data_IF_217538270892
#
_entry.id   IF_217538270892
#
_cell.length_a   1.000
_cell.length_b   1.000
_cell.length_c   1.000
_cell.angle_alpha   90.00
_cell.angle_beta   90.00
_cell.angle_gamma   90.00
#
_symmetry.space_group_name_H-M   'P 1'
#
loop_
_entity.id
_entity.type
_entity.pdbx_description
1 polymer ?
#
# COMPACT_ATOMS: atom_id res chain seq x y z
N UNK A 1 -10.45 0.19 6.85
CA UNK A 1 -10.07 0.92 5.62
C UNK A 1 -11.20 0.76 4.84
N UNK A 2 -12.22 -0.06 5.02
CA UNK A 2 -12.72 -0.20 3.60
C UNK A 2 -14.35 0.51 4.02
N UNK A 3 -14.84 0.27 5.75
CA UNK A 3 -16.27 1.32 5.68
C UNK A 3 -15.49 2.96 5.76
N UNK A 4 -14.02 2.79 5.87
CA UNK A 4 -14.15 4.45 5.61
C UNK A 4 -14.06 5.15 4.33
N UNK A 5 -13.42 4.42 3.07
CA UNK A 5 -13.63 3.90 1.94
C UNK A 5 -14.98 4.43 0.82
N UNK A 6 -15.96 3.25 1.86
CA UNK A 6 -17.41 3.43 1.52
C UNK A 6 -18.23 4.53 1.88
N UNK A 7 -17.63 5.32 3.19
CA UNK A 7 -18.00 6.30 3.89
C UNK A 7 -17.41 8.01 2.73
N UNK A 8 -15.97 7.77 2.40
CA UNK A 8 -15.53 8.41 0.96
C UNK A 8 -16.52 8.37 -0.30
N UNK A 9 -17.16 7.17 -0.65
CA UNK A 9 -17.79 6.97 -1.82
C UNK A 9 -19.10 7.71 -1.68
N UNK A 10 -19.93 7.31 -0.76
CA UNK A 10 -20.87 8.01 -0.14
C UNK A 10 -21.21 9.40 -0.62
N UNK A 11 -20.06 9.95 0.21
CA UNK A 11 -20.07 11.15 0.06
C UNK A 11 -19.51 12.39 -1.25
N UNK A 12 -18.63 11.15 -2.36
CA UNK A 12 -18.28 12.05 -3.76
C UNK A 12 -19.50 11.58 -4.40
N UNK A 13 -20.25 10.09 -4.48
CA UNK A 13 -21.92 10.48 -5.01
C UNK A 13 -22.52 11.37 -4.84
N UNK A 14 -22.85 11.86 -3.24
CA UNK A 14 -23.70 13.16 -3.14
C UNK A 14 -23.46 14.03 -3.78
N UNK A 15 -22.05 14.42 -3.17
CA UNK A 15 -21.50 16.21 -4.08
C UNK A 15 -21.41 15.89 -5.57
N UNK A 16 -21.03 14.67 -5.88
CA UNK A 16 -21.22 14.47 -7.29
C UNK A 16 -22.47 15.12 -8.11
N UNK A 17 -23.82 14.29 -7.60
CA UNK A 17 -24.57 14.67 -8.09
C UNK A 17 -25.32 15.88 -7.85
N UNK A 18 -25.00 16.66 -6.91
CA UNK A 18 -25.30 17.86 -6.79
C UNK A 18 -24.66 18.69 -7.82
N UNK A 19 -23.39 18.65 -7.67
CA UNK A 19 -22.72 19.48 -8.77
C UNK A 19 -22.72 19.43 -10.31
N UNK A 20 -23.30 18.36 -10.60
CA UNK A 20 -23.95 17.79 -11.81
C UNK A 20 -25.25 18.49 -12.50
N UNK A 21 -25.84 18.31 -11.36
CA UNK A 21 -27.64 18.80 -11.32
C UNK A 21 -27.66 20.17 -11.38
N UNK A 22 -26.60 21.19 -10.79
CA UNK A 22 -26.29 22.17 -11.08
C UNK A 22 -25.61 22.64 -12.14
N UNK A 23 -25.23 22.07 -12.90
CA UNK A 23 -24.19 21.96 -14.40
C UNK A 23 -22.97 22.29 -13.65
N UNK A 24 -22.40 22.06 -12.71
CA UNK A 24 -21.42 22.50 -12.54
C UNK A 24 -19.66 21.06 -12.55
N UNK A 25 -20.11 20.50 -13.65
CA UNK A 25 -19.07 19.70 -14.38
C UNK A 25 -17.91 19.67 -13.95
N UNK A 26 -17.35 20.90 -13.90
CA UNK A 26 -15.64 21.11 -13.52
C UNK A 26 -15.41 20.42 -12.05
N UNK A 27 -16.36 21.01 -11.48
CA UNK A 27 -16.32 20.89 -10.07
C UNK A 27 -16.02 19.12 -9.43
N UNK A 28 -17.54 18.84 -9.71
CA UNK A 28 -17.97 17.47 -10.31
C UNK A 28 -16.83 16.21 -10.65
N UNK A 29 -16.49 16.57 -11.93
CA UNK A 29 -15.17 15.81 -12.29
C UNK A 29 -13.64 15.88 -11.92
N UNK A 30 -13.24 16.90 -11.04
CA UNK A 30 -12.38 17.37 -10.35
C UNK A 30 -12.73 16.29 -8.61
N UNK A 31 -13.99 16.72 -8.48
CA UNK A 31 -13.77 15.53 -7.26
C UNK A 31 -13.85 13.98 -7.38
N UNK A 32 -14.47 13.42 -7.91
CA UNK A 32 -14.27 12.58 -8.98
C UNK A 32 -12.55 11.89 -9.53
N UNK A 33 -12.05 12.47 -9.63
CA UNK A 33 -10.72 12.21 -10.11
C UNK A 33 -9.85 11.84 -8.78
N UNK A 34 -10.05 13.45 -7.50
CA UNK A 34 -9.05 13.41 -6.64
C UNK A 34 -10.06 12.03 -5.65
N UNK A 35 -11.06 11.42 -5.60
CA UNK A 35 -11.04 10.72 -4.85
C UNK A 35 -10.44 9.40 -5.93
N UNK A 36 -10.84 9.11 -7.51
CA UNK A 36 -10.01 7.98 -7.59
C UNK A 36 -8.19 7.58 -7.72
N UNK A 37 -7.47 9.19 -7.75
CA UNK A 37 -6.04 9.38 -7.29
C UNK A 37 -5.52 9.48 -6.16
N UNK A 38 -6.33 10.00 -5.10
CA UNK A 38 -5.92 10.29 -3.87
C UNK A 38 -6.51 9.24 -2.62
N UNK A 39 -7.76 9.34 -2.73
CA UNK A 39 -8.45 8.55 -1.80
C UNK A 39 -8.23 7.00 -2.63
N UNK A 40 -8.74 6.40 -3.25
CA UNK A 40 -8.77 5.05 -3.82
C UNK A 40 -6.99 4.74 -3.90
N UNK A 41 -6.74 5.31 -4.94
CA UNK A 41 -5.20 4.78 -5.33
C UNK A 41 -3.58 5.19 -4.28
N UNK A 42 -3.81 6.29 -3.79
CA UNK A 42 -2.81 6.54 -3.15
C UNK A 42 -2.02 6.53 -1.62
N UNK A 43 -4.26 6.13 -0.79
CA UNK A 43 -4.59 6.33 0.48
C UNK A 43 -4.88 4.72 0.50
N UNK A 44 -5.95 4.06 0.25
CA UNK A 44 -6.67 2.72 0.37
C UNK A 44 -6.29 1.92 -0.10
N UNK A 45 -4.90 1.79 -1.49
CA UNK A 45 -4.84 0.88 -1.68
C UNK A 45 -3.66 0.04 -1.08
N UNK A 46 -2.84 1.27 -0.55
CA UNK A 46 -1.69 0.78 0.39
C UNK A 46 -2.14 0.10 1.52
N UNK A 47 -3.37 0.16 2.09
CA UNK A 47 -4.11 0.30 3.02
C UNK A 47 -4.52 -1.50 3.07
N UNK A 48 -4.23 -1.90 2.07
CA UNK A 48 -5.09 -3.27 1.55
C UNK A 48 -4.00 -3.63 1.17
N UNK A 49 -2.66 -3.59 0.87
CA UNK A 49 -2.01 -4.26 -0.70
C UNK A 49 -1.65 -5.63 0.17
N UNK A 50 -1.52 -5.76 1.76
CA UNK A 50 -1.11 -6.93 2.21
C UNK A 50 -2.05 -8.09 1.99
N UNK A 51 -2.98 -7.69 2.27
CA UNK A 51 -4.24 -8.72 2.11
C UNK A 51 -4.80 -9.29 0.85
N UNK A 52 -4.41 -8.16 0.18
CA UNK A 52 -5.59 -8.24 -1.34
C UNK A 52 -4.65 -9.82 -2.19
N UNK A 53 -3.01 -9.63 -1.89
CA UNK A 53 -1.95 -10.16 -2.12
C UNK A 53 -1.76 -12.04 -1.13
N UNK A 54 -2.67 -12.02 -0.46
CA UNK A 54 -2.52 -13.41 0.70
C UNK A 54 -3.08 -14.25 0.25
N UNK A 55 -1.98 -15.36 -0.13
CA UNK A 55 -2.58 -16.58 -0.22
C UNK A 55 -3.18 -17.71 0.76
N UNK A 56 -2.53 -16.94 2.11
CA UNK A 56 -3.19 -17.32 3.36
C UNK A 56 -4.67 -18.07 3.45
N UNK A 57 -4.91 -19.22 3.28
CA UNK A 57 -6.88 -19.31 3.53
C UNK A 57 -7.16 -18.67 4.84
N UNK A 58 -6.87 -18.46 5.86
CA UNK A 58 -7.24 -18.03 6.84
C UNK A 58 -7.58 -16.10 6.82
N UNK A 59 -7.21 -15.73 6.10
CA UNK A 59 -7.24 -14.63 5.35
C UNK A 59 -8.50 -14.37 4.57
N UNK A 60 -8.98 -15.69 3.81
CA UNK A 60 -10.27 -15.58 2.79
C UNK A 60 -11.19 -14.58 2.90
N UNK A 61 -12.03 -14.44 4.24
CA UNK A 61 -12.78 -13.61 4.51
C UNK A 61 -12.79 -11.80 4.36
N UNK A 62 -11.78 -11.68 5.11
CA UNK A 62 -10.83 -10.33 4.63
C UNK A 62 -10.76 -10.15 3.24
N UNK A 63 -10.23 -11.01 2.41
CA UNK A 63 -10.12 -10.49 1.10
C UNK A 63 -11.40 -10.81 -0.14
N UNK A 64 -12.53 -11.37 0.30
CA UNK A 64 -13.87 -11.04 0.01
C UNK A 64 -14.28 -9.59 0.63
N UNK A 65 -13.97 -9.69 1.46
CA UNK A 65 -14.40 -8.32 2.04
C UNK A 65 -13.80 -6.71 1.23
N UNK A 66 -12.62 -7.07 1.06
CA UNK A 66 -11.74 -5.82 0.26
C UNK A 66 -12.60 -6.31 -1.05
N UNK A 67 -12.21 -7.46 -1.97
CA UNK A 67 -12.64 -7.77 -3.28
C UNK A 67 -14.42 -7.28 -3.62
N UNK A 68 -15.54 -7.43 -2.66
CA UNK A 68 -16.68 -6.54 -2.57
C UNK A 68 -16.91 -5.01 -2.01
N UNK A 69 -15.94 -4.45 -1.63
CA UNK A 69 -15.39 -3.78 -1.43
C UNK A 69 -15.30 -2.84 -2.79
N UNK A 70 -13.68 -2.74 -3.48
CA UNK A 70 -13.90 -2.83 -4.32
C UNK A 70 -14.94 -2.82 -5.68
N UNK A 71 -15.27 -4.01 -5.81
CA UNK A 71 -16.20 -4.07 -7.23
C UNK A 71 -17.73 -2.86 -6.90
N UNK A 72 -17.69 -2.51 -5.46
CA UNK A 72 -19.21 -1.70 -5.61
C UNK A 72 -18.25 -0.45 -5.75
N UNK A 73 -16.80 0.13 -5.26
CA UNK A 73 -16.77 1.26 -5.25
C UNK A 73 -16.04 1.66 -7.10
N UNK A 74 -15.76 0.24 -7.68
CA UNK A 74 -15.24 0.60 -8.56
C UNK A 74 -16.82 0.83 -9.57
N UNK A 75 -17.43 -0.36 -9.76
CA UNK A 75 -18.97 -0.14 -10.51
C UNK A 75 -19.57 1.45 -10.51
N UNK A 76 -19.45 1.83 -9.16
CA UNK A 76 -20.25 2.92 -8.74
C UNK A 76 -19.19 4.19 -9.43
N UNK A 77 -17.72 4.35 -9.49
CA UNK A 77 -17.03 5.11 -10.57
C UNK A 77 -17.44 4.82 -11.56
N UNK A 78 -17.65 4.04 -12.36
CA UNK A 78 -17.83 3.50 -14.06
C UNK A 78 -19.34 4.57 -14.43
N UNK A 79 -20.08 4.35 -12.94
CA UNK A 79 -21.21 5.09 -13.85
C UNK A 79 -21.43 6.69 -13.40
N UNK A 80 -20.67 7.17 -12.49
CA UNK A 80 -20.23 8.66 -12.30
C UNK A 80 -19.43 9.19 -13.34
N UNK A 81 -18.34 8.63 -13.82
CA UNK A 81 -17.36 8.49 -15.77
C UNK A 81 -17.85 8.49 -16.69
N UNK A 82 -19.57 7.91 -16.37
CA UNK A 82 -19.68 8.14 -17.84
C UNK A 82 -20.37 8.76 -18.46
N UNK A 83 -20.85 10.09 -17.83
CA UNK A 83 -20.92 11.36 -18.50
C UNK A 83 -19.81 12.11 -19.41
N UNK A 84 -19.07 12.00 -18.79
CA UNK A 84 -17.36 12.32 -19.13
C UNK A 84 -17.09 11.43 -20.18
N UNK A 85 -16.86 10.04 -19.98
CA UNK A 85 -16.55 9.08 -20.55
C UNK A 85 -16.70 7.73 -21.21
N UNK A 86 -17.71 7.86 -21.84
CA UNK A 86 -18.82 7.19 -22.06
C UNK A 86 -18.53 5.80 -22.83
N UNK A 87 -17.66 5.87 -23.53
CA UNK A 87 -16.73 4.66 -24.26
C UNK A 87 -15.85 3.90 -23.32
N UNK A 88 -15.50 4.28 -22.30
CA UNK A 88 -14.48 4.29 -21.13
C UNK A 88 -15.43 3.01 -20.73
N UNK A 89 -16.44 3.89 -20.31
CA UNK A 89 -17.39 3.18 -19.29
C UNK A 89 -18.05 2.13 -19.79
N UNK A 90 -18.79 2.31 -20.93
CA UNK A 90 -19.50 1.11 -21.80
C UNK A 90 -17.88 -0.14 -21.31
N UNK A 91 -17.03 0.39 -22.36
CA UNK A 91 -16.25 -0.88 -22.45
C UNK A 91 -15.82 -1.97 -20.86
N UNK A 92 -15.97 -0.84 -19.42
CA UNK A 92 -15.77 -1.61 -18.32
C UNK A 92 -16.97 -2.15 -18.15
N UNK A 93 -18.20 -1.93 -18.47
CA UNK A 93 -19.49 -2.60 -18.17
C UNK A 93 -19.65 -3.56 -19.06
N UNK A 94 -19.34 -3.53 -20.19
CA UNK A 94 -19.42 -4.69 -21.24
C UNK A 94 -18.29 -5.85 -20.67
N UNK A 95 -16.92 -5.23 -20.75
CA UNK A 95 -15.97 -6.40 -20.26
C UNK A 95 -15.45 -6.74 -19.03
N UNK A 96 -15.74 -6.40 -18.37
CA UNK A 96 -15.96 -6.34 -16.35
C UNK A 96 -17.34 -7.18 -16.13
N UNK A 97 -18.25 -6.10 -15.77
CA UNK A 97 -19.24 -6.69 -14.81
C UNK A 97 -20.33 -7.12 -15.55
N UNK A 98 -20.84 -7.37 -16.94
CA UNK A 98 -21.78 -8.13 -17.20
C UNK A 98 -20.93 -8.99 -17.65
N UNK A 99 -19.95 -9.48 -17.66
CA UNK A 99 -19.24 -10.82 -17.94
C UNK A 99 -19.48 -12.00 -16.68
N UNK A 100 -19.10 -10.98 -15.51
CA UNK A 100 -19.54 -11.71 -14.33
C UNK A 100 -21.38 -11.70 -13.98
N UNK A 101 -21.62 -10.52 -14.33
CA UNK A 101 -23.35 -10.64 -14.12
C UNK A 101 -24.08 -10.72 -14.87
N UNK A 102 -24.90 -10.88 -15.81
CA UNK A 102 -25.53 -11.39 -17.16
C UNK A 102 -26.84 -10.43 -16.68
N UNK A 103 -27.29 -11.00 -15.24
CA UNK A 103 -28.37 -9.41 -15.03
C UNK A 103 -28.07 -7.97 -15.35
N UNK A 104 -27.22 -7.57 -15.38
CA UNK A 104 -27.10 -6.15 -15.45
C UNK A 104 -27.24 -5.12 -16.77
N UNK A 105 -27.57 -4.41 -17.24
CA UNK A 105 -28.38 -3.91 -18.73
C UNK A 105 -27.59 -3.63 -19.59
N UNK A 106 -27.91 -3.76 -20.93
CA UNK A 106 -27.50 -4.42 -22.04
C UNK A 106 -26.63 -2.94 -22.47
N UNK A 107 -26.49 -1.86 -21.96
CA UNK A 107 -25.12 -1.10 -21.89
C UNK A 107 -25.56 -0.22 -20.66
N UNK A 108 -24.14 0.68 -20.06
CA UNK A 108 -24.29 1.22 -18.84
C UNK A 108 -24.95 2.25 -18.74
N UNK A 109 -25.64 3.05 -19.66
CA UNK A 109 -26.40 4.07 -19.96
C UNK A 109 -27.97 3.73 -19.45
N UNK A 110 -28.38 2.23 -19.61
CA UNK A 110 -29.60 1.89 -18.71
C UNK A 110 -29.58 1.65 -17.28
N UNK A 111 -27.84 1.88 -17.21
CA UNK A 111 -27.86 1.51 -15.45
C UNK A 111 -28.87 3.19 -14.70
N UNK A 112 -28.95 2.56 -13.56
CA UNK A 112 -29.72 3.67 -12.61
C UNK A 112 -28.43 4.58 -12.26
N UNK A 113 -28.51 5.80 -11.89
CA UNK A 113 -27.47 6.73 -11.62
C UNK A 113 -27.47 6.08 -10.16
N UNK A 114 -26.02 6.26 -9.23
CA UNK A 114 -26.61 5.69 -8.17
C UNK A 114 -26.51 6.95 -7.26
N UNK A 115 -27.39 6.26 -6.21
CA UNK A 115 -27.88 6.94 -5.00
C UNK A 115 -26.95 7.07 -3.50
N UNK A 116 -26.52 8.01 -3.04
CA UNK A 116 -26.21 8.19 -2.20
C UNK A 116 -26.52 7.46 -0.79
N UNK A 117 -26.25 6.27 0.20
CA UNK A 117 -26.40 5.48 1.27
C UNK A 117 -25.48 6.51 2.20
N UNK A 118 -26.80 7.39 2.63
CA UNK A 118 -26.45 8.46 3.88
C UNK A 118 -25.73 7.41 4.94
N UNK A 119 -26.45 6.19 5.25
CA UNK A 119 -26.19 5.23 6.29
C UNK A 119 -24.81 5.18 6.14
N UNK A 120 -24.04 4.91 5.40
CA UNK A 120 -22.77 4.50 5.33
C UNK A 120 -21.70 5.53 5.31
N UNK A 121 -22.40 6.82 5.25
CA UNK A 121 -21.72 8.24 5.89
C UNK A 121 -21.09 8.28 7.50
N UNK A 122 -19.96 8.23 7.85
CA UNK A 122 -19.50 7.85 8.91
C UNK A 122 -18.15 9.20 8.97
N UNK A 123 -18.63 10.57 9.65
CA UNK A 123 -17.90 11.44 9.71
C UNK A 123 -17.16 11.63 10.83
N UNK A 124 -17.16 10.69 11.90
CA UNK A 124 -15.91 10.39 12.87
C UNK A 124 -15.22 9.60 12.19
N UNK A 125 -15.38 8.13 11.90
CA UNK A 125 -14.43 7.66 10.56
C UNK A 125 -13.51 8.54 9.85
N UNK A 126 -14.39 9.47 9.25
CA UNK A 126 -13.47 10.32 8.39
C UNK A 126 -12.48 11.19 8.67
N UNK A 127 -12.80 11.57 10.46
CA UNK A 127 -12.02 12.67 10.98
C UNK A 127 -11.08 11.63 11.53
N UNK A 128 -10.81 10.63 11.72
CA UNK A 128 -10.02 9.49 12.22
C UNK A 128 -8.85 9.09 11.24
N UNK A 129 -9.84 8.88 10.02
CA UNK A 129 -8.10 8.36 9.05
C UNK A 129 -7.40 9.79 8.62
N UNK A 130 -8.26 10.69 8.59
CA UNK A 130 -8.04 11.99 8.36
C UNK A 130 -6.34 12.47 9.41
N UNK A 131 -6.25 12.21 10.33
CA UNK A 131 -5.25 12.05 11.37
C UNK A 131 -4.53 11.12 10.94
N UNK A 132 -4.53 9.94 10.84
CA UNK A 132 -4.01 8.89 10.58
C UNK A 132 -3.31 9.26 9.04
N UNK A 133 -3.86 10.05 8.67
CA UNK A 133 -2.87 10.28 6.93
C UNK A 133 -2.00 11.36 7.24
N UNK A 134 -2.73 12.58 7.86
CA UNK A 134 -2.08 13.46 8.20
C UNK A 134 -0.45 13.03 8.92
N UNK A 135 -0.51 12.03 9.44
CA UNK A 135 0.73 11.59 10.63
C UNK A 135 1.71 10.84 9.45
N UNK A 136 1.31 10.32 8.57
CA UNK A 136 2.30 9.73 7.80
C UNK A 136 3.18 10.48 6.77
N UNK A 137 2.73 11.61 6.27
CA UNK A 137 3.89 12.41 5.83
C UNK A 137 4.73 12.86 6.70
N UNK A 138 4.83 13.02 8.43
CA UNK A 138 6.09 13.32 8.56
C UNK A 138 6.82 12.33 9.04
N UNK A 139 5.88 11.10 8.99
CA UNK A 139 7.30 9.43 9.71
C UNK A 139 8.04 9.73 8.50
N UNK A 140 7.66 10.13 7.03
CA UNK A 140 8.31 9.94 5.45
C UNK A 140 9.42 10.99 5.68
N UNK A 141 9.08 12.25 6.23
CA UNK A 141 9.73 13.68 6.14
C UNK A 141 10.91 13.34 7.19
N UNK A 142 10.55 12.99 8.62
CA UNK A 142 11.61 12.20 9.15
C UNK A 142 12.24 10.98 8.38
N UNK A 143 12.38 10.51 8.24
CA UNK A 143 12.87 9.23 7.25
C UNK A 143 13.87 9.99 6.42
N UNK A 144 13.38 10.81 5.37
CA UNK A 144 13.89 11.38 4.51
C UNK A 144 15.10 12.14 5.26
N UNK A 145 14.62 13.01 6.19
CA UNK A 145 15.57 13.46 7.00
C UNK A 145 16.96 12.73 7.58
N UNK A 146 16.50 11.92 7.91
CA UNK A 146 17.54 10.53 8.55
C UNK A 146 18.32 9.87 7.39
N UNK A 147 18.07 10.51 5.82
CA UNK A 147 18.05 9.44 4.80
C UNK A 147 17.73 7.87 4.85
N UNK A 148 16.73 7.67 5.10
CA UNK A 148 16.45 6.26 5.98
C UNK A 148 15.37 6.04 4.62
N UNK A 149 15.49 4.46 3.73
CA UNK A 149 15.08 4.16 2.90
C UNK A 149 13.25 3.88 3.46
N UNK A 150 12.04 3.78 2.81
CA UNK A 150 11.13 4.04 3.26
C UNK A 150 10.90 2.01 3.55
N UNK A 151 11.52 1.42 2.73
CA UNK A 151 11.25 -0.10 2.58
C UNK A 151 11.93 -0.77 3.93
N UNK A 152 12.95 -0.11 4.62
CA UNK A 152 13.65 -0.36 5.28
C UNK A 152 12.40 -0.37 7.12
N UNK A 153 13.20 -1.52 7.98
CA UNK A 153 11.81 -1.33 9.12
C UNK A 153 12.95 -0.51 9.86
N UNK A 154 11.65 -0.10 10.82
CA UNK A 154 12.40 1.10 12.02
C UNK A 154 11.93 0.57 13.51
N UNK A 155 12.98 0.33 14.44
CA UNK A 155 12.44 -0.50 15.66
C UNK A 155 11.14 0.25 16.14
N UNK A 156 11.49 1.55 16.42
CA UNK A 156 10.59 2.49 16.94
C UNK A 156 10.40 3.71 16.56
N UNK A 157 8.87 4.39 17.04
CA UNK A 157 8.76 5.57 16.47
C UNK A 157 8.48 6.02 18.44
N UNK A 158 7.92 7.62 17.95
CA UNK A 158 7.38 8.49 19.46
C UNK A 158 6.73 9.05 18.38
N UNK A 159 5.08 9.02 18.89
CA UNK A 159 4.04 10.51 18.19
C UNK A 159 3.96 10.70 19.34
N UNK A 160 3.97 12.22 19.35
CA UNK A 160 3.78 13.31 20.40
C UNK A 160 2.73 14.10 19.88
N UNK A 161 1.53 14.19 20.64
CA UNK A 161 0.15 15.42 19.88
C UNK A 161 -0.54 15.48 21.04
N UNK A 162 -1.50 16.24 20.90
CA UNK A 162 -2.18 16.28 22.42
C UNK A 162 -3.53 15.39 22.26
N UNK A 163 -3.83 14.54 23.51
CA UNK A 163 -4.86 13.61 23.47
C UNK A 163 -5.25 12.50 22.79
N UNK A 164 -6.47 14.17 22.29
CA UNK A 164 -7.49 12.95 21.40
C UNK A 164 -6.86 12.79 20.06
N UNK A 165 -5.89 13.26 19.49
CA UNK A 165 -5.32 12.86 18.21
C UNK A 165 -4.63 11.62 18.73
N UNK A 166 -3.60 11.10 19.78
CA UNK A 166 -3.22 9.84 20.01
C UNK A 166 -3.90 8.94 20.19
N UNK A 167 -5.63 9.21 21.46
CA UNK A 167 -6.19 7.96 21.05
C UNK A 167 -7.07 7.68 19.50
N UNK A 168 -6.59 8.51 18.57
CA UNK A 168 -7.28 8.54 17.22
C UNK A 168 -6.13 7.36 16.67
N UNK A 169 -4.84 8.02 16.87
CA UNK A 169 -3.64 7.07 16.72
C UNK A 169 -3.76 5.87 17.64
N UNK A 170 -4.36 5.25 18.24
CA UNK A 170 -3.88 4.11 19.26
C UNK A 170 -4.89 3.74 18.55
N UNK A 171 -6.36 3.91 18.29
CA UNK A 171 -7.47 3.06 17.55
C UNK A 171 -6.44 2.55 16.76
N UNK A 172 -6.17 3.45 15.46
CA UNK A 172 -5.40 2.87 14.20
C UNK A 172 -4.02 2.14 14.35
N UNK A 173 -3.81 1.96 15.31
CA UNK A 173 -2.00 1.55 15.81
C UNK A 173 -1.28 0.61 14.51
N UNK A 174 -2.77 -0.33 14.47
CA UNK A 174 -1.37 -1.43 13.14
C UNK A 174 -1.63 -0.97 12.07
N UNK A 175 -2.70 -0.19 11.74
CA UNK A 175 -2.81 0.32 10.04
C UNK A 175 -1.60 1.76 9.95
N UNK A 176 -1.34 2.48 11.12
CA UNK A 176 0.02 3.10 11.54
C UNK A 176 1.27 2.57 10.99
N UNK A 177 1.22 2.02 11.85
CA UNK A 177 2.58 0.81 12.28
C UNK A 177 2.71 0.16 10.68
N UNK A 178 2.12 -0.69 10.13
CA UNK A 178 1.78 -0.92 8.62
C UNK A 178 2.50 -0.26 8.08
N UNK A 179 1.83 0.97 7.83
CA UNK A 179 2.10 2.05 6.52
C UNK A 179 3.22 2.50 6.38
N UNK A 180 3.84 2.87 7.76
CA UNK A 180 4.67 3.54 8.48
C UNK A 180 5.99 3.11 8.51
N UNK A 181 5.82 1.52 8.15
CA UNK A 181 7.14 0.53 8.26
C UNK A 181 7.72 0.74 9.78
N UNK A 182 7.10 0.32 10.53
CA UNK A 182 7.92 0.55 12.00
C UNK A 182 7.10 -0.20 12.88
N UNK A 183 7.97 -1.11 14.35
CA UNK A 183 7.48 -2.26 14.19
C UNK A 183 7.01 -2.02 15.98
N UNK A 184 7.21 -0.79 16.56
CA UNK A 184 6.58 -0.60 18.11
C UNK A 184 6.36 1.18 17.51
N UNK A 185 5.32 2.01 18.30
CA UNK A 185 5.23 3.03 18.98
C UNK A 185 4.55 3.26 20.19
N UNK A 186 5.20 4.68 20.43
CA UNK A 186 4.85 5.22 21.78
C UNK A 186 4.08 6.56 21.53
N UNK A 187 3.26 6.98 22.67
CA UNK A 187 2.33 7.71 22.21
C UNK A 187 2.71 8.93 23.51
N UNK A 188 3.21 10.31 23.20
CA UNK A 188 3.55 11.29 24.63
C UNK A 188 2.88 12.14 24.06
N UNK A 189 1.84 13.01 25.29
CA UNK A 189 1.43 14.43 25.53
C UNK A 189 2.90 15.47 24.98
N UNK A 190 3.76 15.26 25.57
CA UNK A 190 5.21 16.22 25.78
C UNK A 190 6.09 15.31 25.62
N UNK A 191 7.38 16.25 24.80
CA UNK A 191 8.48 15.60 24.37
C UNK A 191 8.96 15.02 24.70
N UNK A 192 9.51 13.77 24.97
CA UNK A 192 10.23 13.55 25.69
C UNK A 192 11.94 13.64 25.38
N UNK A 193 12.38 13.86 26.65
CA UNK A 193 14.01 14.49 25.86
C UNK A 193 14.64 12.87 25.68
N UNK A 194 15.25 12.82 24.62
CA UNK A 194 16.11 11.65 23.39
C UNK A 194 17.42 12.48 23.19
N UNK A 195 18.39 11.15 22.65
CA UNK A 195 19.26 11.75 22.30
C UNK A 195 19.15 11.93 20.90
N UNK A 196 19.49 13.81 20.51
CA UNK A 196 19.56 13.76 18.93
C UNK A 196 20.19 13.30 18.03
N UNK A 197 21.09 12.48 18.19
CA UNK A 197 22.10 11.63 17.23
C UNK A 197 21.50 10.18 17.24
N UNK A 198 20.58 9.48 17.83
CA UNK A 198 20.15 8.60 17.34
C UNK A 198 18.07 8.82 17.06
N UNK A 199 17.59 9.64 17.38
CA UNK A 199 16.49 10.36 17.15
C UNK A 199 16.27 11.38 16.42
N UNK A 200 15.52 11.19 14.74
CA UNK A 200 15.32 12.07 14.12
C UNK A 200 13.61 12.47 14.18
N UNK A 201 13.49 13.95 14.15
CA UNK A 201 12.01 14.48 14.70
C UNK A 201 11.33 14.90 13.26
N UNK A 202 9.85 15.09 12.85
CA UNK A 202 9.40 15.79 12.25
C UNK A 202 8.09 16.16 12.83
N UNK A 203 7.39 18.15 12.07
CA UNK A 203 6.69 18.17 13.33
C UNK A 203 5.79 19.02 11.74
N UNK A 204 4.56 19.06 12.26
CA UNK A 204 3.26 19.83 11.62
C UNK A 204 2.40 20.22 12.88
N UNK A 205 2.42 21.67 13.18
CA UNK A 205 1.48 22.02 14.28
C UNK A 205 1.86 21.44 15.63
N UNK A 206 0.54 20.73 16.09
CA UNK A 206 1.01 20.00 17.69
C UNK A 206 1.65 18.39 17.56
N UNK A 207 1.20 18.05 15.94
CA UNK A 207 1.88 16.81 16.04
C UNK A 207 3.04 16.77 15.83
N UNK A 208 3.87 16.04 16.34
CA UNK A 208 5.12 15.26 16.15
C UNK A 208 5.75 13.85 16.26
N UNK A 209 6.71 13.57 15.20
CA UNK A 209 7.21 12.34 15.12
C UNK A 209 8.56 11.85 14.86
N UNK A 210 8.99 11.37 15.98
CA UNK A 210 10.50 10.93 16.35
C UNK A 210 10.82 9.52 16.01
N UNK A 211 11.80 9.35 15.16
CA UNK A 211 11.98 7.70 14.62
C UNK A 211 13.38 7.69 15.37
N UNK A 212 13.19 6.09 15.68
CA UNK A 212 14.79 6.10 16.44
C UNK A 212 15.46 5.22 15.25
N UNK A 213 16.99 5.96 14.70
CA UNK A 213 17.64 5.29 13.62
C UNK A 213 18.42 4.04 14.02
N UNK A 214 18.46 3.52 14.91
CA UNK A 214 18.92 2.73 15.56
C UNK A 214 18.52 1.38 14.54
N UNK A 215 19.77 0.66 13.89
CA UNK A 215 19.51 -0.43 13.36
C UNK A 215 20.24 -1.84 14.00
N UNK A 216 19.09 -2.74 14.32
CA UNK A 216 20.02 -3.94 14.35
C UNK A 216 19.91 -4.55 13.42
N UNK A 217 20.78 -6.29 14.17
CA UNK A 217 20.98 -6.94 12.80
C UNK A 217 19.60 -7.56 11.58
N UNK A 218 18.46 -7.43 12.89
CA UNK A 218 17.25 -8.08 12.29
C UNK A 218 16.55 -7.43 11.31
N UNK A 219 16.89 -5.63 11.93
CA UNK A 219 15.80 -4.67 10.77
C UNK A 219 17.18 -4.73 9.33
N UNK A 220 18.19 -4.85 9.94
CA UNK A 220 18.90 -5.05 8.50
C UNK A 220 18.80 -6.09 7.40
N UNK A 221 18.51 -7.07 8.08
CA UNK A 221 18.29 -8.52 7.40
C UNK A 221 16.93 -8.86 6.64
N UNK A 222 15.83 -7.66 7.25
CA UNK A 222 14.46 -7.72 6.92
C UNK A 222 14.41 -7.00 5.65
N UNK A 223 15.06 -5.63 5.92
CA UNK A 223 15.32 -4.41 4.88
C UNK A 223 16.19 -4.23 3.74
N UNK A 224 17.30 -5.79 3.72
CA UNK A 224 18.05 -6.44 2.90
C UNK A 224 17.11 -7.01 1.88
N UNK A 225 16.01 -8.23 2.63
CA UNK A 225 15.34 -8.76 1.76
C UNK A 225 14.87 -8.20 1.18
N UNK A 226 13.84 -7.38 2.19
CA UNK A 226 12.81 -6.35 0.96
C UNK A 226 13.24 -5.68 -0.28
N UNK A 227 14.42 -4.94 -0.55
CA UNK A 227 15.47 -4.74 -1.05
C UNK A 227 15.71 -5.87 -2.22
N UNK A 228 15.80 -6.87 -1.97
CA UNK A 228 16.29 -7.66 -2.94
C UNK A 228 14.94 -8.21 -3.57
N UNK A 229 13.80 -8.43 -2.62
CA UNK A 229 12.58 -9.22 -3.67
C UNK A 229 11.88 -8.51 -4.30
N UNK A 230 12.09 -6.89 -4.44
CA UNK A 230 11.69 -5.81 -5.15
C UNK A 230 12.28 -6.27 -6.11
N UNK A 231 13.82 -6.18 -6.11
CA UNK A 231 14.51 -6.37 -7.29
C UNK A 231 14.53 -7.79 -8.24
N UNK A 232 14.09 -8.71 -7.50
CA UNK A 232 14.01 -9.70 -7.96
C UNK A 232 12.48 -9.89 -8.97
N UNK A 233 11.06 -8.74 -8.00
CA UNK A 233 10.44 -8.73 -8.89
C UNK A 233 9.63 -7.98 -10.38
N UNK A 234 11.11 -6.44 -9.82
CA UNK A 234 11.16 -5.88 -11.24
C UNK A 234 11.77 -6.64 -12.37
N UNK A 235 12.83 -7.57 -12.11
CA UNK A 235 13.39 -8.66 -13.35
C UNK A 235 12.37 -9.82 -13.68
N UNK A 236 11.23 -10.11 -12.81
CA UNK A 236 10.22 -11.25 -13.56
C UNK A 236 9.30 -10.28 -14.09
N UNK A 237 9.28 -8.95 -14.24
CA UNK A 237 8.34 -8.24 -14.97
C UNK A 237 9.15 -8.16 -16.24
N UNK A 238 10.11 -7.70 -15.81
CA UNK A 238 11.02 -7.31 -17.56
C UNK A 238 11.42 -8.95 -18.29
N UNK A 239 10.99 -10.05 -17.76
CA UNK A 239 11.09 -11.23 -18.15
C UNK A 239 9.99 -11.88 -19.13
N UNK A 240 8.80 -11.12 -18.17
CA UNK A 240 7.32 -11.11 -18.88
C UNK A 240 6.35 -11.71 -18.13
N UNK A 241 7.01 -12.44 -17.02
CA UNK A 241 6.27 -12.78 -15.94
C UNK A 241 4.90 -12.36 -15.23
N UNK A 242 3.80 -13.11 -15.25
CA UNK A 242 2.62 -12.70 -14.67
C UNK A 242 2.70 -12.57 -12.90
N UNK A 243 2.16 -11.26 -12.51
CA UNK A 243 2.32 -11.78 -10.95
C UNK A 243 2.04 -12.65 -10.26
N UNK A 244 1.00 -12.74 -10.92
CA UNK A 244 0.40 -14.51 -10.21
C UNK A 244 1.33 -16.08 -10.67
N UNK A 245 2.07 -15.49 -11.63
CA UNK A 245 3.15 -16.89 -11.80
C UNK A 245 4.18 -17.26 -10.63
N UNK A 246 4.05 -18.33 -10.13
CA UNK A 246 4.99 -19.05 -9.31
C UNK A 246 6.16 -19.56 -10.32
N UNK A 247 7.71 -19.24 -9.86
CA UNK A 247 8.64 -20.04 -10.58
C UNK A 247 9.44 -20.87 -9.66
N UNK A 248 9.71 -21.90 -10.27
CA UNK A 248 10.51 -23.18 -9.40
C UNK A 248 11.76 -22.31 -8.50
N UNK A 249 12.68 -21.50 -8.97
CA UNK A 249 13.37 -21.46 -8.26
C UNK A 249 13.96 -19.81 -8.59
N UNK A 250 14.59 -19.39 -7.44
CA UNK A 250 14.93 -17.50 -7.73
C UNK A 250 16.78 -18.02 -6.83
N UNK A 251 17.70 -17.94 -7.64
CA UNK A 251 18.84 -17.74 -6.87
C UNK A 251 19.57 -16.46 -7.31
N UNK A 252 20.52 -15.87 -6.47
CA UNK A 252 20.61 -14.62 -5.82
C UNK A 252 22.20 -14.99 -5.62
N UNK A 253 23.17 -14.24 -6.20
CA UNK A 253 24.46 -14.20 -6.24
C UNK A 253 25.55 -13.16 -6.15
N UNK A 254 26.77 -12.97 -6.01
CA UNK A 254 27.51 -11.97 -5.42
C UNK A 254 27.03 -11.24 -4.08
N UNK A 255 26.84 -12.01 -3.14
CA UNK A 255 26.51 -11.51 -1.94
C UNK A 255 27.84 -11.33 -0.71
N UNK A 256 27.71 -10.31 -0.15
CA UNK A 256 28.78 -10.55 1.47
C UNK A 256 28.44 -11.96 1.62
N UNK A 257 29.09 -12.02 3.16
CA UNK A 257 29.39 -13.43 3.53
C UNK A 257 27.90 -12.44 4.54
N UNK A 258 28.26 -11.35 4.99
CA UNK A 258 27.30 -10.46 6.11
C UNK A 258 26.28 -10.60 5.64
N UNK A 259 26.07 -10.25 4.90
CA UNK A 259 24.36 -10.14 3.69
C UNK A 259 23.83 -11.57 3.65
N UNK A 260 24.95 -12.52 3.36
CA UNK A 260 23.90 -13.83 3.51
C UNK A 260 23.89 -14.41 5.03
N UNK A 261 24.31 -13.95 5.69
CA UNK A 261 23.80 -14.57 7.52
C UNK A 261 22.46 -13.49 7.16
N UNK A 262 22.15 -12.53 7.11
CA UNK A 262 21.71 -11.48 7.62
C UNK A 262 20.23 -12.41 6.54
N UNK A 263 20.24 -12.56 5.69
CA UNK A 263 19.26 -13.38 5.05
C UNK A 263 18.64 -14.81 5.75
N UNK A 264 19.31 -15.44 5.99
CA UNK A 264 19.22 -16.61 6.46
C UNK A 264 17.75 -16.94 7.21
N UNK A 265 17.46 -16.15 8.28
CA UNK A 265 16.17 -16.09 8.59
C UNK A 265 14.70 -15.54 8.28
N UNK A 266 15.10 -15.12 6.87
CA UNK A 266 14.22 -13.83 6.21
C UNK A 266 13.94 -14.83 4.58
N UNK A 267 14.68 -16.12 4.44
CA UNK A 267 14.69 -16.89 2.93
C UNK A 267 12.91 -17.09 2.78
N UNK A 268 12.46 -17.67 3.41
CA UNK A 268 10.77 -18.23 3.99
C UNK A 268 9.86 -16.97 3.14
N UNK A 269 10.29 -15.87 4.07
CA UNK A 269 9.70 -14.86 3.50
C UNK A 269 9.45 -14.15 1.79
N UNK A 270 10.48 -14.37 1.83
CA UNK A 270 11.56 -14.03 0.59
C UNK A 270 10.97 -14.67 -0.91
N UNK A 271 10.56 -16.19 -0.21
CA UNK A 271 10.31 -17.17 -1.42
C UNK A 271 8.37 -16.53 -1.79
N UNK A 272 7.84 -16.08 -0.52
CA UNK A 272 6.46 -15.78 -0.66
C UNK A 272 6.41 -14.36 -1.08
N UNK A 273 7.53 -13.58 -1.20
CA UNK A 273 7.34 -12.46 -1.54
C UNK A 273 7.73 -12.49 -2.68
N UNK A 274 8.52 -13.44 -3.63
CA UNK A 274 8.64 -12.92 -4.93
C UNK A 274 7.86 -14.63 -5.33
N UNK A 275 7.15 -15.35 -5.22
CA UNK A 275 6.10 -16.35 -5.81
C UNK A 275 7.23 -17.07 -6.14
N UNK A 276 8.49 -17.88 -5.65
CA UNK A 276 8.76 -18.79 -5.70
C UNK A 276 9.05 -20.22 -5.10
N UNK A 277 8.91 -21.08 -5.35
CA UNK A 277 9.14 -22.28 -4.58
C UNK A 277 10.61 -22.30 -3.68
N UNK A 278 11.50 -21.78 -4.11
CA UNK A 278 12.67 -22.17 -3.65
C UNK A 278 13.36 -20.41 -3.88
N UNK A 279 14.35 -20.01 -2.71
CA UNK A 279 15.10 -18.87 -3.28
C UNK A 279 16.82 -19.43 -2.35
N UNK A 280 17.15 -19.06 -3.32
CA UNK A 280 19.17 -19.46 -3.19
C UNK A 280 19.98 -18.55 -2.95
N UNK A 281 20.59 -18.23 -2.06
CA UNK A 281 21.58 -16.85 -1.95
C UNK A 281 23.41 -17.19 -1.81
N UNK A 282 23.84 -16.90 -2.74
CA UNK A 282 25.52 -17.31 -2.85
C UNK A 282 26.49 -16.09 -2.25
N UNK A 283 27.44 -16.65 -2.08
CA UNK A 283 28.57 -15.53 -2.14
C UNK A 283 28.79 -15.24 -3.58
N UNK A 284 29.28 -16.24 -4.59
CA UNK A 284 29.46 -16.61 -5.90
C UNK A 284 28.74 -17.55 -6.71
N UNK A 285 28.53 -16.95 -8.31
CA UNK A 285 27.73 -17.22 -8.78
C UNK A 285 28.05 -18.94 -9.52
N UNK A 286 27.43 -19.32 -9.44
CA UNK A 286 27.21 -20.91 -9.80
C UNK A 286 26.96 -21.06 -11.34
N UNK A 287 27.05 -22.48 -11.89
CA UNK A 287 26.41 -22.99 -12.68
C UNK A 287 25.07 -23.23 -12.85
N UNK A 288 23.89 -22.65 -13.32
CA UNK A 288 22.54 -22.73 -13.50
C UNK A 288 21.68 -23.12 -14.96
N UNK A 289 21.61 -22.97 -15.45
CA UNK A 289 20.27 -23.25 -16.52
C UNK A 289 19.77 -22.10 -17.15
N UNK A 290 20.09 -21.06 -16.51
CA UNK A 290 18.95 -19.57 -16.88
C UNK A 290 20.51 -18.53 -16.83
N UNK A 291 20.11 -17.48 -17.85
CA UNK A 291 21.27 -16.70 -17.49
C UNK A 291 20.68 -15.78 -16.21
N UNK A 292 22.05 -15.01 -15.83
CA UNK A 292 22.17 -14.13 -14.50
C UNK A 292 22.23 -13.18 -14.89
N UNK A 293 20.67 -12.22 -14.40
CA UNK A 293 20.58 -10.73 -14.87
C UNK A 293 21.52 -9.64 -13.56
N UNK A 294 22.44 -8.74 -14.15
CA UNK A 294 22.87 -7.54 -13.07
C UNK A 294 21.80 -6.59 -12.62
N UNK A 295 21.99 -7.10 -11.24
CA UNK A 295 21.08 -6.01 -10.77
C UNK A 295 21.68 -5.21 -9.83
N UNK A 296 21.49 -4.07 -9.15
CA UNK A 296 22.16 -2.81 -8.42
C UNK A 296 21.56 -3.22 -6.90
N UNK A 297 21.94 -3.22 -6.04
CA UNK A 297 21.64 -3.25 -4.61
C UNK A 297 22.64 -2.33 -3.68
N UNK A 298 22.18 -0.89 -3.44
CA UNK A 298 22.36 0.42 -3.48
C UNK A 298 23.80 0.53 -4.22
N UNK A 299 25.02 0.40 -3.68
CA UNK A 299 26.36 0.43 -4.43
C UNK A 299 26.99 -0.73 -4.61
N UNK A 300 25.84 -1.63 -4.50
CA UNK A 300 26.87 -3.16 -5.14
C UNK A 300 26.02 -4.12 -5.80
N UNK A 301 26.64 -4.80 -7.25
CA UNK A 301 26.23 -5.54 -7.93
C UNK A 301 25.88 -6.81 -7.14
N UNK A 302 25.00 -7.12 -7.63
CA UNK A 302 24.29 -8.67 -7.20
C UNK A 302 23.83 -9.05 -8.52
N UNK A 303 23.39 -10.42 -8.29
CA UNK A 303 22.93 -11.09 -9.91
C UNK A 303 21.91 -12.19 -9.17
N UNK A 304 21.00 -12.06 -10.35
CA UNK A 304 20.06 -12.71 -10.84
C UNK A 304 19.60 -13.54 -11.59
N UNK A 305 19.22 -14.65 -11.25
CA UNK A 305 18.68 -16.06 -12.06
C UNK A 305 17.59 -16.60 -11.81
N UNK A 306 15.84 -16.83 -12.51
CA UNK A 306 14.90 -17.10 -12.67
C UNK A 306 14.41 -18.00 -13.21
N UNK A 307 14.62 -19.57 -12.39
CA UNK A 307 14.15 -20.75 -12.97
C UNK A 307 12.60 -21.17 -13.12
#
# INVERSE_FOLDING_TARGET
PDRWLMSKLQNLVKDFTVSAEASEFNSALFKLEDFVVNILSREYVPMIRRDLWSDDPETLNRRLAIYSTLWYVLKTLVLLFNPATPFLSEVLHQKVYRQLDNSLPETVNLENWPQADTTLIDPTLDEEFEILLKSLPLVFSARQNAQLKRRWPLAKAIVVAPEKVLETLKKLETLFLELSNIKEVEYAEELPMVDSKRWVMASEGELQVLLDTYRNEALEGEGLMRDLARRIQALRKELGFSPTDIVEAVHVAELDPKDIELLKPYVTEMEELVRAKKVHVYKDRIEVKVDWHENKLDRKKVYVAIL
#
